data_IF_154588645869
#
_entry.id   IF_154588645869
#
_cell.length_a   1.000
_cell.length_b   1.000
_cell.length_c   1.000
_cell.angle_alpha   90.00
_cell.angle_beta   90.00
_cell.angle_gamma   90.00
#
_symmetry.space_group_name_H-M   'P 1'
#
loop_
_entity.id
_entity.type
_entity.pdbx_description
1 polymer ?
#
# COMPACT_ATOMS: atom_id res chain seq x y z
N UNK A 1 -1.88 11.30 19.24
CA UNK A 1 -2.98 11.26 18.47
C UNK A 1 -2.42 10.46 17.18
N UNK A 2 -3.11 9.36 17.05
CA UNK A 2 -2.49 9.24 15.31
C UNK A 2 -3.96 9.87 14.60
N UNK A 3 -3.02 10.04 13.70
CA UNK A 3 -3.49 10.96 12.54
C UNK A 3 -3.47 10.10 11.69
N UNK A 4 -4.48 9.78 10.76
CA UNK A 4 -4.86 8.80 9.85
C UNK A 4 -4.20 9.76 8.17
N UNK A 5 -2.92 9.22 7.60
CA UNK A 5 -2.24 9.53 6.46
C UNK A 5 -2.92 8.55 5.40
N UNK A 6 -3.38 9.45 4.32
CA UNK A 6 -4.08 8.88 2.79
C UNK A 6 -3.27 9.00 1.86
N UNK A 7 -2.36 10.25 2.42
CA UNK A 7 -0.97 10.46 1.10
C UNK A 7 0.33 10.91 1.73
N UNK A 8 1.65 10.38 1.63
CA UNK A 8 2.51 10.84 2.61
C UNK A 8 4.12 11.29 1.38
N UNK A 9 4.63 11.56 1.88
CA UNK A 9 5.81 12.08 1.01
C UNK A 9 7.04 11.06 1.61
N UNK A 10 7.68 10.08 0.87
CA UNK A 10 8.82 9.22 1.53
C UNK A 10 9.94 9.21 0.47
N UNK A 11 10.87 10.21 1.42
CA UNK A 11 12.35 10.14 0.60
C UNK A 11 13.03 8.75 0.83
N UNK A 12 12.95 8.11 0.10
CA UNK A 12 14.26 6.88 -0.08
C UNK A 12 15.54 6.82 -0.88
N UNK A 13 16.53 6.30 0.10
CA UNK A 13 17.50 6.34 0.02
C UNK A 13 18.86 5.08 -0.04
N UNK A 14 18.97 4.48 -1.34
CA UNK A 14 19.33 3.50 -1.24
C UNK A 14 21.07 3.43 -0.73
N UNK A 15 21.48 2.36 -0.85
CA UNK A 15 22.87 2.24 -0.03
C UNK A 15 23.83 2.63 -1.58
N UNK A 16 25.32 3.18 -1.26
CA UNK A 16 26.33 3.88 -1.63
C UNK A 16 27.28 2.01 -1.63
N UNK A 17 27.32 2.54 -3.26
CA UNK A 17 28.51 1.02 -3.20
C UNK A 17 29.68 1.61 -2.58
N UNK A 18 30.09 0.26 -1.88
CA UNK A 18 31.43 0.00 -1.52
C UNK A 18 33.04 0.46 -2.85
N UNK A 19 34.14 0.78 -1.74
CA UNK A 19 35.08 1.20 -3.17
C UNK A 19 35.72 -0.03 -3.07
N UNK A 20 36.66 -0.39 -4.55
CA UNK A 20 37.29 -1.19 -4.75
C UNK A 20 38.59 -0.75 -3.77
N UNK A 21 39.33 -2.00 -3.89
CA UNK A 21 40.61 -1.48 -3.30
C UNK A 21 41.86 -2.06 -4.00
N UNK A 22 42.87 -0.74 -4.16
CA UNK A 22 44.05 -1.10 -4.55
C UNK A 22 45.20 -1.87 -3.78
N UNK A 23 45.46 -2.61 -3.58
CA UNK A 23 46.70 -3.35 -3.14
C UNK A 23 47.01 -4.15 -3.93
N UNK A 24 48.63 -4.49 -3.71
CA UNK A 24 49.57 -5.66 -4.40
C UNK A 24 49.99 -6.29 -2.60
N UNK A 25 49.88 -7.80 -3.79
CA UNK A 25 50.62 -9.06 -3.27
C UNK A 25 51.42 -8.62 -2.77
N UNK A 26 52.08 -8.93 -1.32
CA UNK A 26 53.51 -9.10 -0.95
C UNK A 26 53.54 -10.27 0.05
N UNK A 27 54.56 -11.55 -0.42
CA UNK A 27 55.34 -12.17 0.42
C UNK A 27 56.98 -12.46 0.47
N UNK A 28 56.90 -12.64 1.29
CA UNK A 28 58.62 -13.45 1.25
C UNK A 28 59.15 -13.84 0.29
N UNK A 29 60.02 -13.11 -0.37
CA UNK A 29 60.81 -13.38 -2.01
C UNK A 29 59.90 -13.44 -3.12
N UNK A 30 58.95 -12.79 -3.07
CA UNK A 30 57.65 -12.35 -3.95
C UNK A 30 57.73 -10.79 -4.35
N UNK A 31 58.63 -9.84 -4.49
CA UNK A 31 58.21 -8.44 -3.87
C UNK A 31 57.26 -8.30 -4.98
N UNK A 32 57.31 -8.87 -6.37
CA UNK A 32 56.11 -8.34 -7.49
C UNK A 32 54.98 -9.45 -7.54
N UNK A 33 54.14 -9.54 -6.71
CA UNK A 33 53.33 -10.35 -6.41
C UNK A 33 52.12 -10.73 -7.24
N UNK A 34 51.84 -9.04 -7.76
CA UNK A 34 50.70 -8.64 -8.71
C UNK A 34 49.51 -7.76 -7.67
N UNK A 35 48.65 -7.57 -8.33
CA UNK A 35 47.85 -6.76 -7.82
C UNK A 35 46.68 -7.76 -6.84
N UNK A 36 46.04 -7.53 -5.84
CA UNK A 36 45.19 -8.36 -4.99
C UNK A 36 44.30 -7.76 -4.72
N UNK A 37 44.01 -6.28 -4.57
CA UNK A 37 42.81 -5.72 -4.58
C UNK A 37 41.35 -6.23 -5.08
N UNK A 38 40.58 -6.47 -3.50
CA UNK A 38 39.69 -6.45 -4.00
C UNK A 38 38.56 -5.61 -4.53
N UNK A 39 36.88 -6.17 -4.66
CA UNK A 39 35.82 -5.51 -5.23
C UNK A 39 35.19 -4.84 -4.03
N UNK A 40 34.78 -3.78 -3.86
CA UNK A 40 33.59 -3.15 -2.81
C UNK A 40 32.61 -3.60 -3.57
N UNK A 41 31.41 -4.18 -2.27
CA UNK A 41 30.35 -4.65 -1.84
C UNK A 41 29.32 -3.65 -2.66
N UNK A 42 28.04 -4.02 -3.20
CA UNK A 42 26.80 -3.16 -4.06
C UNK A 42 25.68 -2.86 -2.78
N UNK A 43 26.04 -1.37 -2.66
CA UNK A 43 24.92 -1.09 -1.63
C UNK A 43 23.35 -1.57 -1.67
N UNK A 44 22.07 -2.04 -0.31
CA UNK A 44 21.40 -2.22 -0.39
C UNK A 44 20.46 -1.31 -1.27
N UNK A 45 19.01 -2.05 -1.88
CA UNK A 45 18.23 -1.76 -2.66
C UNK A 45 16.48 -1.01 -1.38
N UNK A 46 15.96 0.07 -1.75
CA UNK A 46 14.84 0.34 -0.74
C UNK A 46 13.61 -0.65 -1.57
N UNK A 47 12.85 -1.62 -1.21
CA UNK A 47 11.67 -2.03 -1.30
C UNK A 47 10.91 -1.77 -1.04
N UNK A 48 9.57 -1.18 -1.27
CA UNK A 48 8.38 -0.89 -0.96
C UNK A 48 7.47 -2.57 -1.14
N UNK A 49 7.16 -3.09 -0.26
CA UNK A 49 6.09 -4.51 -0.24
C UNK A 49 4.91 -4.43 0.47
N UNK A 50 4.02 -5.01 -0.49
CA UNK A 50 2.60 -5.18 0.26
C UNK A 50 2.62 -6.05 1.17
N UNK A 51 2.01 -5.66 2.87
CA UNK A 51 1.99 -6.77 3.86
C UNK A 51 0.71 -6.28 4.38
N UNK A 52 -0.10 -7.41 4.98
CA UNK A 52 -1.63 -7.53 5.26
C UNK A 52 -1.27 -6.76 6.65
N UNK A 53 -0.41 -6.80 7.38
CA UNK A 53 -0.41 -6.32 8.68
C UNK A 53 -0.35 -4.98 8.87
N UNK A 54 0.71 -4.02 7.16
CA UNK A 54 -0.02 -2.80 7.28
C UNK A 54 -1.23 -1.79 6.33
N UNK A 55 -2.33 -1.25 7.97
CA UNK A 55 -3.10 -0.70 7.00
C UNK A 55 -3.27 0.51 7.15
N UNK A 56 -2.25 1.43 7.31
CA UNK A 56 -2.23 3.22 7.21
C UNK A 56 -0.75 2.91 6.83
N UNK A 57 -0.48 4.24 6.30
CA UNK A 57 0.82 5.01 5.55
C UNK A 57 1.19 6.06 6.87
N UNK A 58 0.46 5.96 8.26
CA UNK A 58 1.02 6.66 9.46
C UNK A 58 2.58 6.38 10.10
N UNK A 59 3.09 5.39 9.31
CA UNK A 59 4.34 5.43 10.31
C UNK A 59 5.48 5.88 9.06
N UNK A 60 4.96 6.25 7.73
CA UNK A 60 5.65 6.85 7.28
C UNK A 60 5.75 8.73 7.40
N UNK A 61 4.57 9.08 8.00
CA UNK A 61 4.66 10.47 8.04
C UNK A 61 5.46 10.85 9.21
N UNK A 62 5.50 9.98 10.33
CA UNK A 62 6.83 9.70 11.49
C UNK A 62 8.03 9.87 11.20
N UNK A 63 8.10 9.13 10.07
CA UNK A 63 9.78 8.56 9.86
C UNK A 63 9.79 8.65 8.10
N UNK A 64 9.63 10.18 7.42
CA UNK A 64 9.45 10.26 6.04
C UNK A 64 10.74 9.92 5.34
N UNK A 65 12.03 9.66 5.74
CA UNK A 65 13.55 9.23 5.26
C UNK A 65 13.74 7.89 5.66
N UNK A 66 14.00 7.59 4.37
CA UNK A 66 14.46 5.88 4.94
C UNK A 66 15.40 5.21 4.32
N UNK A 67 16.43 4.62 4.56
CA UNK A 67 17.92 4.48 4.27
C UNK A 67 18.53 3.23 4.43
N UNK A 68 18.38 2.65 2.88
CA UNK A 68 18.89 1.18 3.35
C UNK A 68 20.68 1.10 3.23
N UNK A 69 21.13 -0.52 3.81
CA UNK A 69 22.95 -0.08 4.12
C UNK A 69 24.07 0.11 2.83
N UNK A 70 24.76 0.74 3.12
CA UNK A 70 26.04 0.90 2.32
C UNK A 70 26.61 -0.50 1.96
N UNK A 71 27.25 -0.68 0.88
CA UNK A 71 28.45 -1.88 0.63
C UNK A 71 29.51 -1.30 1.39
N UNK A 72 30.30 -2.34 1.83
CA UNK A 72 31.55 -2.47 2.42
C UNK A 72 32.43 -1.81 1.25
N UNK A 73 33.69 -1.44 1.65
CA UNK A 73 34.67 -1.16 0.53
C UNK A 73 35.49 -2.86 0.46
N UNK A 74 36.39 -3.07 -0.54
CA UNK A 74 37.02 -4.42 -0.72
C UNK A 74 38.41 -4.20 -0.06
N UNK A 75 38.84 -5.28 0.29
CA UNK A 75 40.07 -5.04 0.84
C UNK A 75 41.41 -5.61 0.17
N UNK A 76 42.95 -5.94 0.36
CA UNK A 76 43.69 -6.39 -0.28
C UNK A 76 43.58 -8.40 0.32
N UNK A 77 44.38 -9.17 -0.70
CA UNK A 77 44.22 -10.61 -0.75
C UNK A 77 42.84 -10.31 -1.24
N UNK A 78 42.73 -10.38 -2.38
CA UNK A 78 41.44 -10.26 -3.39
C UNK A 78 39.70 -10.17 -2.28
N UNK A 79 39.53 -9.82 -0.90
CA UNK A 79 38.75 -10.01 -0.73
C UNK A 79 37.74 -8.52 -0.66
N UNK A 80 36.25 -9.10 -1.42
CA UNK A 80 35.41 -8.20 -1.77
C UNK A 80 34.41 -7.59 -0.73
N UNK A 81 34.51 -6.57 -0.68
CA UNK A 81 33.67 -5.84 0.42
C UNK A 81 32.76 -6.77 0.12
N UNK A 82 31.94 -6.70 2.06
CA UNK A 82 30.42 -7.59 1.76
C UNK A 82 29.23 -6.29 1.19
N UNK A 83 28.12 -6.46 0.61
CA UNK A 83 26.99 -5.92 -0.03
C UNK A 83 25.89 -5.09 1.67
N UNK A 84 25.58 -4.39 1.13
CA UNK A 84 24.86 -3.51 1.95
C UNK A 84 23.03 -4.61 2.20
N UNK A 85 22.90 -4.40 2.75
CA UNK A 85 21.56 -4.79 3.60
C UNK A 85 20.07 -4.52 2.56
N UNK A 86 19.73 -4.94 2.39
CA UNK A 86 18.18 -4.36 1.16
C UNK A 86 16.92 -3.82 2.56
N UNK A 87 16.68 -3.02 2.23
CA UNK A 87 15.80 -2.12 3.30
C UNK A 87 13.88 -2.66 2.38
N UNK A 88 13.51 -3.40 3.31
CA UNK A 88 12.07 -3.61 2.71
C UNK A 88 11.04 -3.00 3.62
N UNK A 89 10.27 -2.30 3.34
CA UNK A 89 9.13 -1.15 3.73
C UNK A 89 8.06 -1.95 3.44
N UNK A 90 7.03 -2.40 4.34
CA UNK A 90 6.09 -2.76 4.68
C UNK A 90 4.63 -1.67 4.48
N UNK A 91 3.66 -1.81 3.13
CA UNK A 91 2.67 -0.96 2.66
C UNK A 91 1.83 -1.10 2.52
N UNK A 92 0.67 -0.78 2.69
CA UNK A 92 -0.68 -1.60 2.28
C UNK A 92 -1.27 -1.57 1.39
N UNK A 93 -1.67 -2.85 1.17
CA UNK A 93 -2.62 -2.92 -0.09
C UNK A 93 -3.30 -1.97 -0.62
N UNK A 94 -2.91 -1.88 -2.04
CA UNK A 94 -3.55 -0.80 -3.09
C UNK A 94 -2.89 0.80 -2.61
N UNK A 95 -1.41 0.65 -2.44
CA UNK A 95 -0.79 1.90 -2.66
C UNK A 95 -0.57 2.03 -4.02
N UNK A 96 -0.35 3.18 -3.95
CA UNK A 96 0.12 4.24 -5.54
C UNK A 96 1.31 5.22 -5.17
N UNK A 97 2.09 4.47 -6.03
CA UNK A 97 3.45 4.80 -5.84
C UNK A 97 3.51 6.03 -6.83
N UNK A 98 3.83 7.26 -6.01
CA UNK A 98 4.25 8.58 -7.24
C UNK A 98 5.28 9.40 -7.64
N UNK A 99 5.67 10.16 -8.43
CA UNK A 99 7.07 10.70 -8.44
C UNK A 99 6.54 12.14 -7.66
N UNK A 100 7.53 12.86 -7.37
CA UNK A 100 7.11 14.32 -6.57
C UNK A 100 6.22 15.33 -7.84
N UNK A 101 6.63 14.83 -8.98
CA UNK A 101 5.78 15.23 -10.22
C UNK A 101 4.22 15.04 -10.37
N UNK A 102 4.01 14.06 -9.23
CA UNK A 102 2.64 12.90 -10.04
C UNK A 102 2.30 12.19 -11.24
N UNK A 103 3.87 11.55 -11.63
CA UNK A 103 3.73 10.46 -12.68
C UNK A 103 3.46 9.07 -11.60
N UNK A 104 2.86 7.66 -11.98
CA UNK A 104 2.65 7.11 -11.77
C UNK A 104 4.10 5.82 -11.44
N UNK A 105 4.45 5.45 -10.60
CA UNK A 105 5.40 4.66 -11.11
C UNK A 105 5.11 3.00 -10.47
N UNK A 106 4.15 2.80 -9.61
CA UNK A 106 3.49 1.47 -9.60
C UNK A 106 2.09 1.44 -8.56
N UNK A 107 1.16 0.48 -9.04
CA UNK A 107 0.23 -0.02 -8.37
C UNK A 107 0.44 -1.09 -7.49
N UNK A 108 0.34 -0.72 -5.88
CA UNK A 108 0.68 -1.96 -5.64
C UNK A 108 -0.53 -2.82 -4.75
N UNK A 109 -0.86 -3.69 -5.29
CA UNK A 109 -2.02 -4.23 -5.53
C UNK A 109 -1.70 -5.82 -5.59
N UNK A 110 -2.01 -6.54 -4.64
CA UNK A 110 -2.13 -8.09 -3.99
C UNK A 110 -0.66 -8.19 -2.92
N UNK A 111 -0.81 -8.99 -1.74
CA UNK A 111 0.21 -9.34 -0.92
C UNK A 111 0.89 -9.70 -1.64
N UNK A 112 2.34 -9.34 -1.08
CA UNK A 112 3.94 -9.97 -1.33
C UNK A 112 4.09 -8.90 -2.70
N UNK A 113 3.42 -8.24 -3.11
CA UNK A 113 3.61 -7.26 -4.20
C UNK A 113 5.19 -6.34 -3.68
N UNK A 114 5.55 -6.49 -5.11
CA UNK A 114 7.46 -5.94 -4.42
C UNK A 114 7.18 -4.37 -5.53
N UNK A 115 7.76 -3.50 -5.27
CA UNK A 115 8.41 -2.37 -6.40
C UNK A 115 9.40 -1.70 -5.52
N UNK A 116 10.83 -1.61 -6.24
CA UNK A 116 12.28 -1.18 -5.79
C UNK A 116 11.92 0.15 -5.82
N UNK A 117 12.25 1.17 -5.16
CA UNK A 117 11.48 2.40 -4.98
C UNK A 117 12.97 2.90 -5.18
N UNK A 118 13.80 2.53 -4.62
CA UNK A 118 15.28 3.20 -4.93
C UNK A 118 16.41 2.08 -4.81
N UNK A 119 17.50 1.92 -5.99
CA UNK A 119 18.46 0.65 -6.47
C UNK A 119 19.87 1.58 -5.84
N UNK A 120 20.58 0.68 -4.70
CA UNK A 120 21.76 0.54 -4.35
C UNK A 120 23.15 0.32 -5.85
N UNK A 121 23.80 1.58 -5.55
CA UNK A 121 25.14 1.63 -6.18
C UNK A 121 25.52 0.57 -6.21
N UNK A 122 26.16 0.47 -7.34
CA UNK A 122 27.74 -0.63 -7.68
C UNK A 122 28.86 -0.68 -6.91
N UNK A 123 29.69 -1.61 -6.26
CA UNK A 123 30.08 -1.98 -5.82
C UNK A 123 31.65 -1.39 -6.48
N UNK A 124 32.75 -0.57 -6.70
CA UNK A 124 34.07 0.05 -7.40
C UNK A 124 34.87 -1.16 -7.39
N UNK A 125 35.09 -1.75 -8.64
CA UNK A 125 36.24 -3.02 -9.18
C UNK A 125 37.57 -2.31 -8.15
N UNK A 126 38.18 -3.67 -7.67
CA UNK A 126 39.11 -3.54 -7.01
C UNK A 126 40.75 -3.44 -8.49
N UNK A 127 41.87 -3.50 -7.76
CA UNK A 127 43.13 -2.93 -9.03
C UNK A 127 43.42 -4.52 -9.78
N UNK A 128 43.16 -5.47 -8.60
CA UNK A 128 42.74 -7.05 -9.51
C UNK A 128 41.98 -6.87 -10.32
N UNK A 129 40.61 -6.99 -10.47
CA UNK A 129 39.47 -6.95 -11.43
C UNK A 129 40.13 -5.96 -12.65
N UNK A 130 40.65 -4.92 -12.74
CA UNK A 130 41.18 -3.67 -13.62
C UNK A 130 42.61 -4.15 -14.11
N UNK A 131 43.02 -5.36 -13.56
CA UNK A 131 44.40 -5.93 -14.02
C UNK A 131 44.02 -6.40 -15.93
N UNK A 132 45.23 -5.86 -16.67
CA UNK A 132 45.09 -6.30 -18.55
C UNK A 132 46.28 -6.91 -18.67
N UNK A 133 46.17 -7.24 -20.02
CA UNK A 133 47.72 -7.65 -20.64
C UNK A 133 48.23 -6.16 -20.65
N UNK A 134 48.00 -5.12 -21.11
CA UNK A 134 48.51 -4.24 -21.32
C UNK A 134 49.25 -3.51 -19.76
N UNK A 135 48.27 -3.40 -18.78
CA UNK A 135 48.70 -2.96 -17.53
C UNK A 135 48.44 -3.98 -16.51
N UNK A 136 49.47 -4.85 -16.37
CA UNK A 136 49.39 -6.20 -15.39
C UNK A 136 48.98 -5.56 -13.64
N UNK A 137 49.57 -4.42 -13.22
CA UNK A 137 49.33 -4.12 -11.74
C UNK A 137 48.53 -2.85 -12.27
N UNK A 138 47.46 -2.30 -11.45
CA UNK A 138 46.82 -0.99 -11.58
C UNK A 138 47.22 -0.36 -10.64
N UNK A 139 47.62 0.63 -10.01
CA UNK A 139 47.74 1.40 -8.88
C UNK A 139 47.12 2.19 -8.16
N UNK A 140 45.59 1.64 -8.99
CA UNK A 140 44.44 2.72 -8.42
C UNK A 140 43.15 1.64 -8.61
N UNK A 141 42.01 1.85 -7.89
CA UNK A 141 40.61 0.97 -8.03
C UNK A 141 39.54 2.18 -8.34
N UNK A 142 38.40 1.49 -8.76
CA UNK A 142 37.14 2.18 -9.03
C UNK A 142 36.22 2.55 -7.34
N UNK A 143 35.53 3.78 -7.24
CA UNK A 143 35.31 4.06 -6.32
C UNK A 143 33.56 3.12 -6.71
N UNK A 144 32.54 3.08 -5.35
CA UNK A 144 31.54 2.45 -5.76
C UNK A 144 30.52 3.59 -5.84
N UNK A 145 29.32 3.33 -6.62
CA UNK A 145 28.52 4.39 -7.50
C UNK A 145 28.03 4.72 -5.94
N UNK A 146 27.26 5.83 -6.01
CA UNK A 146 26.35 6.26 -5.21
C UNK A 146 25.12 5.85 -5.50
N UNK A 147 24.06 5.14 -4.56
CA UNK A 147 22.84 4.98 -4.68
C UNK A 147 21.45 5.97 -4.76
N UNK A 148 20.72 5.02 -5.77
CA UNK A 148 19.55 6.09 -5.70
C UNK A 148 18.89 7.20 -5.02
N UNK A 149 18.37 8.05 -4.70
CA UNK A 149 17.86 9.00 -3.76
C UNK A 149 16.61 9.47 -4.67
N UNK A 150 15.60 9.38 -4.43
CA UNK A 150 13.84 9.54 -4.73
C UNK A 150 13.13 9.95 -3.62
N UNK A 151 12.21 11.39 -4.41
CA UNK A 151 11.23 11.76 -3.12
C UNK A 151 10.12 11.13 -3.98
N UNK A 152 9.16 10.32 -3.07
CA UNK A 152 8.13 9.94 -3.77
C UNK A 152 6.89 9.83 -2.75
N UNK A 153 5.52 9.87 -3.76
CA UNK A 153 4.28 10.43 -2.76
C UNK A 153 3.92 8.58 -2.84
N UNK A 154 3.35 8.30 -1.53
CA UNK A 154 2.81 7.32 -1.50
C UNK A 154 1.49 7.68 -1.43
N UNK A 155 0.23 6.93 -2.23
CA UNK A 155 -1.38 7.30 -2.15
C UNK A 155 -1.70 5.99 -1.61
N UNK A 156 -2.91 6.51 -0.87
CA UNK A 156 -4.17 4.83 -0.32
C UNK A 156 -5.06 4.97 -1.06
N UNK A 157 -5.17 3.88 -2.40
CA UNK A 157 -6.66 4.01 -2.96
C UNK A 157 -7.10 3.10 -2.71
N UNK A 158 -7.39 2.08 -1.34
CA UNK A 158 -8.03 1.29 -0.72
C UNK A 158 -8.97 2.66 0.18
N UNK A 159 -10.15 2.32 -0.12
CA UNK A 159 -11.08 3.35 0.39
C UNK A 159 -11.25 2.85 2.16
N UNK A 160 -11.55 1.65 2.48
CA UNK A 160 -11.83 0.78 3.49
C UNK A 160 -12.07 -0.64 3.52
N UNK A 161 -11.43 -1.20 4.53
CA UNK A 161 -11.76 -3.00 4.32
C UNK A 161 -12.97 -3.32 5.20
N UNK A 162 -13.85 -2.07 5.88
CA UNK A 162 -14.93 -2.63 5.92
C UNK A 162 -16.02 -0.96 5.63
N UNK A 163 -16.80 -1.60 5.20
CA UNK A 163 -18.15 -0.39 5.09
C UNK A 163 -19.09 -0.70 5.91
N UNK A 164 -19.66 0.48 6.61
CA UNK A 164 -21.17 0.97 6.87
C UNK A 164 -21.90 1.27 6.59
N UNK A 165 -23.30 0.30 5.92
CA UNK A 165 -24.33 0.83 5.12
C UNK A 165 -25.47 0.67 6.35
N UNK A 166 -26.63 1.95 5.78
CA UNK A 166 -27.72 1.80 6.56
C UNK A 166 -28.23 3.14 6.39
N UNK A 167 -29.32 3.34 7.06
CA UNK A 167 -30.48 4.51 6.61
C UNK A 167 -29.22 5.89 7.48
N UNK A 168 -29.76 7.34 7.22
CA UNK A 168 -29.45 8.40 8.27
C UNK A 168 -29.50 7.96 9.28
N UNK A 169 -28.57 9.00 9.96
CA UNK A 169 -29.12 8.16 11.61
C UNK A 169 -28.99 7.22 12.03
N UNK A 170 -29.02 5.87 11.43
CA UNK A 170 -28.71 5.00 11.87
C UNK A 170 -27.25 4.56 13.17
N UNK A 171 -26.33 5.49 13.30
CA UNK A 171 -25.09 5.77 13.90
C UNK A 171 -24.31 4.88 13.39
N UNK A 172 -24.14 4.98 11.92
CA UNK A 172 -23.10 4.86 11.55
C UNK A 172 -21.69 5.64 11.92
N UNK A 173 -21.54 6.78 11.75
CA UNK A 173 -20.26 7.74 12.35
C UNK A 173 -20.34 7.68 13.61
N UNK A 174 -21.20 7.13 14.62
CA UNK A 174 -21.03 7.33 15.92
C UNK A 174 -20.41 5.94 16.78
N UNK A 175 -20.69 4.63 16.01
CA UNK A 175 -19.69 3.25 15.79
C UNK A 175 -18.33 3.76 15.54
N UNK A 176 -18.30 4.53 13.93
CA UNK A 176 -16.18 4.95 14.45
C UNK A 176 -16.00 5.76 14.67
N UNK A 177 -16.71 6.59 15.48
CA UNK A 177 -16.01 7.05 16.62
C UNK A 177 -15.81 6.31 18.12
N UNK A 178 -16.88 5.42 18.06
CA UNK A 178 -16.55 4.66 19.50
C UNK A 178 -15.70 3.51 19.28
N UNK A 179 -15.38 3.06 17.80
CA UNK A 179 -14.38 1.94 17.66
C UNK A 179 -12.75 2.34 17.51
N UNK A 180 -12.93 3.99 16.93
CA UNK A 180 -11.62 3.99 16.39
C UNK A 180 -10.71 4.49 16.94
N UNK A 181 -9.38 3.49 17.26
CA UNK A 181 -8.00 4.25 18.12
C UNK A 181 -7.44 5.50 17.69
N UNK A 182 -7.94 5.93 16.91
CA UNK A 182 -7.72 7.46 16.28
C UNK A 182 -9.09 8.46 16.29
N UNK A 183 -8.78 9.60 16.19
CA UNK A 183 -9.90 10.85 15.73
C UNK A 183 -10.23 9.92 14.57
N UNK A 184 -11.40 10.07 13.89
CA UNK A 184 -11.84 9.79 12.41
C UNK A 184 -11.39 11.05 11.67
N UNK A 185 -10.89 11.02 10.95
CA UNK A 185 -10.82 12.27 9.58
C UNK A 185 -12.41 11.58 8.95
N UNK A 186 -12.12 13.31 8.12
CA UNK A 186 -12.92 13.06 7.02
C UNK A 186 -11.75 13.28 6.21
N UNK A 187 -12.02 12.79 5.38
CA UNK A 187 -11.05 12.10 3.98
C UNK A 187 -11.59 12.46 2.66
N UNK A 188 -11.06 13.78 2.16
CA UNK A 188 -11.28 14.51 0.82
C UNK A 188 -10.17 13.97 -0.53
N UNK A 189 -11.50 12.94 -0.84
CA UNK A 189 -10.98 12.04 -2.23
C UNK A 189 -10.99 13.23 -3.36
N UNK A 190 -10.17 13.30 -4.39
CA UNK A 190 -10.70 13.48 -5.42
C UNK A 190 -11.56 12.97 -6.02
N UNK A 191 -11.84 11.99 -5.58
CA UNK A 191 -13.02 11.10 -6.56
C UNK A 191 -14.61 11.18 -6.27
N UNK A 192 -14.31 11.57 -5.18
CA UNK A 192 -15.37 11.95 -4.09
C UNK A 192 -16.46 12.88 -4.09
N UNK A 193 -18.07 13.28 -4.27
CA UNK A 193 -18.89 13.92 -4.21
C UNK A 193 -19.27 14.41 -2.69
N UNK A 194 -18.97 13.44 -1.89
CA UNK A 194 -19.28 13.17 -0.48
C UNK A 194 -17.75 12.45 0.03
N UNK A 195 -17.92 13.11 1.37
CA UNK A 195 -16.58 13.13 2.05
C UNK A 195 -16.98 11.74 3.57
N UNK A 196 -16.43 10.49 3.02
CA UNK A 196 -16.50 9.60 4.50
C UNK A 196 -15.81 9.84 5.44
N UNK A 197 -16.71 9.26 6.33
CA UNK A 197 -15.76 9.28 7.63
C UNK A 197 -15.14 7.93 7.82
N UNK A 198 -13.55 8.26 7.71
CA UNK A 198 -12.18 7.03 7.95
C UNK A 198 -12.47 6.68 9.75
N UNK A 199 -12.20 5.44 9.88
CA UNK A 199 -11.34 5.22 11.46
C UNK A 199 -10.73 4.17 11.39
N UNK A 200 -9.41 3.59 12.07
CA UNK A 200 -8.87 2.70 11.96
C UNK A 200 -9.28 1.89 13.02
N UNK A 201 -9.87 0.77 12.99
CA UNK A 201 -10.16 -0.11 14.38
C UNK A 201 -8.94 -0.78 14.60
N UNK A 202 -8.83 -1.62 15.92
CA UNK A 202 -7.91 -2.86 16.16
C UNK A 202 -8.68 -3.23 17.30
N UNK A 203 -8.61 -4.75 16.53
CA UNK A 203 -9.23 -5.82 17.09
C UNK A 203 -8.57 -7.15 17.28
N UNK A 204 -7.72 -7.54 18.66
CA UNK A 204 -6.38 -8.27 18.64
C UNK A 204 -5.27 -7.54 18.08
N UNK A 205 -4.82 -8.49 17.39
CA UNK A 205 -3.33 -8.32 15.92
C UNK A 205 -3.90 -7.76 14.97
N UNK A 206 -4.94 -7.67 14.12
CA UNK A 206 -5.63 -7.22 13.14
C UNK A 206 -6.43 -5.93 13.34
N UNK A 207 -5.36 -4.97 12.65
CA UNK A 207 -5.43 -3.48 12.13
C UNK A 207 -6.38 -3.08 10.76
N UNK A 208 -7.45 -2.83 10.71
CA UNK A 208 -7.92 -2.57 9.54
C UNK A 208 -9.21 -0.89 9.39
N UNK A 209 -9.55 -0.62 8.40
CA UNK A 209 -10.14 0.47 8.22
C UNK A 209 -11.72 0.77 7.94
N UNK A 210 -12.24 1.04 8.65
CA UNK A 210 -13.78 1.27 8.51
C UNK A 210 -14.51 2.78 7.66
N UNK A 211 -15.26 2.33 6.88
CA UNK A 211 -15.18 3.43 5.90
C UNK A 211 -17.36 4.31 6.66
N UNK A 212 -17.86 5.08 6.94
CA UNK A 212 -18.86 5.94 7.29
C UNK A 212 -19.36 6.03 5.99
N UNK A 213 -20.37 5.19 5.07
CA UNK A 213 -20.74 5.48 4.03
C UNK A 213 -21.96 5.80 4.12
N UNK A 214 -22.19 7.19 3.32
CA UNK A 214 -23.53 8.38 3.86
C UNK A 214 -24.81 7.68 3.10
N UNK A 215 -25.18 7.40 3.91
CA UNK A 215 -26.78 6.77 3.96
C UNK A 215 -27.49 6.52 2.72
N UNK A 216 -27.90 5.64 3.04
CA UNK A 216 -28.34 5.10 1.73
C UNK A 216 -29.93 5.69 1.57
N UNK A 217 -30.16 6.49 0.73
CA UNK A 217 -31.80 7.75 0.69
C UNK A 217 -32.38 6.36 -0.69
N UNK A 218 -33.56 6.02 -0.38
CA UNK A 218 -34.66 5.05 -0.80
C UNK A 218 -34.43 5.91 -2.79
N UNK A 219 -34.10 4.99 -3.44
CA UNK A 219 -34.41 5.52 -5.38
C UNK A 219 -32.85 6.38 -5.69
N UNK A 220 -31.64 5.99 -5.10
CA UNK A 220 -30.47 6.34 -5.48
C UNK A 220 -30.06 5.53 -6.05
N UNK A 221 -30.86 4.56 -6.83
CA UNK A 221 -30.51 3.63 -8.22
C UNK A 221 -31.04 4.29 -9.32
N UNK A 222 -31.94 4.81 -8.85
CA UNK A 222 -32.94 5.64 -10.00
C UNK A 222 -32.19 7.13 -10.45
N UNK A 223 -31.47 7.82 -10.04
CA UNK A 223 -30.50 8.84 -10.34
C UNK A 223 -31.25 10.23 -9.87
N UNK A 224 -32.02 9.83 -8.66
CA UNK A 224 -33.06 11.07 -8.00
C UNK A 224 -32.13 10.94 -6.44
N UNK A 225 -30.62 11.81 -6.74
CA UNK A 225 -29.61 12.14 -5.27
C UNK A 225 -28.44 11.56 -5.80
N UNK A 226 -27.69 11.86 -4.41
CA UNK A 226 -26.26 11.25 -3.97
C UNK A 226 -26.04 10.09 -5.32
N UNK A 227 -26.47 9.09 -5.44
CA UNK A 227 -26.61 7.35 -5.33
C UNK A 227 -25.60 7.01 -6.16
N UNK A 228 -24.88 7.17 -7.15
CA UNK A 228 -23.94 6.81 -8.15
C UNK A 228 -23.06 6.66 -7.12
N UNK A 229 -22.66 8.32 -7.05
CA UNK A 229 -21.20 8.09 -6.56
C UNK A 229 -21.12 7.55 -4.71
N UNK A 230 -21.85 7.44 -4.38
CA UNK A 230 -22.10 6.74 -3.10
C UNK A 230 -21.94 5.38 -2.93
N UNK A 231 -22.27 4.54 -3.76
CA UNK A 231 -22.12 3.20 -3.98
C UNK A 231 -20.80 2.67 -4.76
N UNK A 232 -20.17 3.79 -5.20
CA UNK A 232 -18.81 3.98 -5.71
C UNK A 232 -17.59 3.49 -4.35
N UNK A 233 -17.94 3.88 -3.39
CA UNK A 233 -17.00 3.85 -1.70
C UNK A 233 -17.43 2.31 -1.32
N UNK A 234 -18.92 2.02 -1.62
CA UNK A 234 -19.42 0.55 -1.53
C UNK A 234 -18.56 -0.15 -1.90
N UNK A 235 -18.30 -0.46 -3.16
CA UNK A 235 -17.75 -1.27 -4.18
C UNK A 235 -16.49 -1.64 -3.85
N UNK A 236 -15.56 -0.48 -2.99
CA UNK A 236 -13.96 -0.39 -2.55
C UNK A 236 -14.22 -1.00 -1.23
N UNK A 237 -15.32 -1.53 -0.41
CA UNK A 237 -15.06 -2.29 0.74
C UNK A 237 -15.24 -3.92 0.50
N UNK A 238 -14.36 -4.50 1.25
CA UNK A 238 -14.38 -5.85 0.98
C UNK A 238 -15.45 -6.62 1.75
N UNK A 239 -15.82 -5.54 3.48
CA UNK A 239 -16.84 -6.67 4.15
C UNK A 239 -18.07 -5.46 3.87
N UNK A 240 -19.36 -5.76 4.39
CA UNK A 240 -20.02 -4.46 4.62
C UNK A 240 -20.97 -5.30 5.78
N UNK A 241 -21.13 -4.01 6.86
CA UNK A 241 -21.70 -3.77 7.90
C UNK A 241 -22.98 -3.02 7.86
N UNK A 242 -24.28 -3.76 7.66
CA UNK A 242 -25.63 -3.23 7.43
C UNK A 242 -25.78 -2.87 9.38
N UNK A 243 -25.99 -1.81 9.43
CA UNK A 243 -26.24 -0.93 10.49
C UNK A 243 -27.89 0.06 10.48
N UNK A 244 -28.87 -0.95 11.54
CA UNK A 244 -30.10 -1.40 11.69
C UNK A 244 -30.42 0.03 12.96
N UNK A 245 -31.26 0.94 12.63
CA UNK A 245 -32.06 1.86 13.79
C UNK A 245 -32.85 0.83 14.29
N UNK A 246 -32.50 0.21 15.32
CA UNK A 246 -33.66 -0.44 16.41
C UNK A 246 -34.63 1.17 17.32
N UNK A 247 -34.16 2.02 17.54
CA UNK A 247 -35.17 3.36 18.44
C UNK A 247 -35.78 4.14 16.78
N UNK A 248 -35.55 3.74 16.03
CA UNK A 248 -36.61 4.70 15.01
C UNK A 248 -38.12 4.05 15.67
N UNK A 249 -39.09 5.81 15.32
CA UNK A 249 -40.78 5.53 16.01
C UNK A 249 -41.17 6.02 14.42
N UNK A 250 -40.46 6.15 13.20
CA UNK A 250 -41.13 6.22 11.60
C UNK A 250 -41.61 5.34 11.19
N UNK A 251 -43.34 5.76 10.83
CA UNK A 251 -44.15 4.49 10.15
C UNK A 251 -43.69 3.97 9.13
N UNK A 252 -43.77 2.90 9.17
CA UNK A 252 -43.82 1.88 8.28
C UNK A 252 -41.95 1.55 8.18
N UNK A 253 -41.17 1.93 9.28
CA UNK A 253 -39.98 1.81 9.57
C UNK A 253 -39.73 0.56 10.90
N UNK A 254 -38.28 -0.34 10.02
CA UNK A 254 -38.54 -1.32 11.31
C UNK A 254 -36.73 -2.13 10.49
N UNK A 255 -35.68 -2.51 11.28
CA UNK A 255 -34.80 -3.07 11.20
C UNK A 255 -35.18 -4.20 10.04
N UNK A 256 -35.92 -5.11 9.89
CA UNK A 256 -36.08 -6.05 8.70
C UNK A 256 -36.82 -5.04 7.55
N UNK A 257 -37.55 -3.66 7.56
CA UNK A 257 -37.41 -3.58 6.66
C UNK A 257 -36.61 -2.64 5.86
N UNK A 258 -35.61 -2.01 6.71
CA UNK A 258 -34.63 -1.30 6.39
C UNK A 258 -33.49 -1.79 5.88
N UNK A 259 -33.46 -3.37 6.28
CA UNK A 259 -32.40 -3.77 5.47
C UNK A 259 -33.15 -4.79 4.13
N UNK A 260 -33.93 -4.80 3.79
CA UNK A 260 -34.86 -5.53 2.34
C UNK A 260 -34.84 -3.77 1.18
N UNK A 261 -34.44 -2.68 2.00
CA UNK A 261 -34.45 -1.47 1.23
C UNK A 261 -32.92 -1.47 0.68
N UNK A 262 -32.32 -1.69 1.96
CA UNK A 262 -30.60 -1.79 1.70
C UNK A 262 -30.37 -2.61 0.73
N UNK A 263 -30.32 -4.05 0.60
CA UNK A 263 -30.66 -5.37 -0.22
C UNK A 263 -31.17 -4.87 -1.73
N UNK A 264 -32.09 -4.11 -2.07
CA UNK A 264 -32.51 -3.98 -2.89
C UNK A 264 -31.82 -2.73 -3.72
N UNK A 265 -31.27 -1.92 -2.92
CA UNK A 265 -30.38 -0.65 -3.77
C UNK A 265 -28.87 -1.19 -3.82
N UNK A 266 -28.51 -2.09 -2.97
CA UNK A 266 -27.46 -2.87 -3.44
C UNK A 266 -27.32 -3.42 -4.43
N UNK A 267 -28.72 -4.52 -4.71
CA UNK A 267 -28.88 -5.39 -5.68
C UNK A 267 -28.68 -4.67 -7.09
N UNK A 268 -29.64 -3.69 -7.00
CA UNK A 268 -29.61 -2.63 -8.27
C UNK A 268 -28.50 -2.28 -9.11
N UNK A 269 -27.62 -1.48 -8.21
CA UNK A 269 -26.31 -0.76 -8.07
C UNK A 269 -25.89 -1.89 -8.71
N UNK A 270 -25.64 -3.59 -8.47
CA UNK A 270 -25.08 -4.68 -9.07
C UNK A 270 -25.09 -4.65 -10.39
N UNK A 271 -26.55 -4.49 -10.51
CA UNK A 271 -26.80 -4.83 -12.07
C UNK A 271 -26.36 -3.42 -13.12
N UNK A 272 -26.34 -2.48 -12.51
CA UNK A 272 -26.01 -1.34 -13.06
C UNK A 272 -24.40 -1.43 -13.41
N UNK A 273 -23.64 -1.97 -12.51
CA UNK A 273 -22.17 -1.15 -12.51
C UNK A 273 -21.70 -2.64 -12.73
N UNK A 274 -22.17 -4.14 -12.98
CA UNK A 274 -21.71 -5.42 -13.55
C UNK A 274 -20.61 -5.89 -11.73
N UNK A 275 -20.95 -5.46 -10.53
CA UNK A 275 -20.08 -5.12 -9.22
C UNK A 275 -20.97 -6.24 -8.75
N UNK A 276 -20.48 -7.16 -8.25
CA UNK A 276 -21.14 -8.54 -7.17
C UNK A 276 -20.89 -7.93 -5.99
N UNK A 277 -22.06 -7.24 -5.29
CA UNK A 277 -21.46 -6.69 -4.38
C UNK A 277 -22.30 -7.93 -3.21
N UNK A 278 -23.35 -8.37 -4.02
CA UNK A 278 -23.84 -9.73 -3.48
C UNK A 278 -23.59 -10.63 -2.56
N UNK A 279 -22.64 -11.19 -3.32
CA UNK A 279 -21.30 -12.29 -2.51
C UNK A 279 -20.31 -12.16 -1.41
N UNK A 280 -20.48 -9.94 -1.09
CA UNK A 280 -19.44 -9.94 -0.02
C UNK A 280 -19.75 -10.56 1.17
N UNK A 281 -19.04 -10.74 1.76
CA UNK A 281 -19.26 -11.00 3.46
C UNK A 281 -20.12 -9.88 4.20
N UNK A 282 -21.07 -10.39 5.01
CA UNK A 282 -22.07 -9.50 5.28
C UNK A 282 -22.50 -10.09 7.10
N UNK A 283 -22.26 -8.52 7.92
CA UNK A 283 -22.66 -8.65 9.59
C UNK A 283 -23.74 -7.63 9.43
N UNK A 284 -25.12 -7.81 10.29
CA UNK A 284 -25.77 -7.37 10.88
C UNK A 284 -25.38 -6.51 12.57
N UNK A 285 -25.89 -4.95 12.46
CA UNK A 285 -25.20 -4.17 13.58
C UNK A 285 -26.76 -4.05 13.92
N UNK A 286 -27.59 -4.47 14.96
CA UNK A 286 -28.91 -3.62 15.80
C UNK A 286 -28.42 -2.51 16.26
N UNK A 287 -28.53 -1.57 16.14
CA UNK A 287 -27.81 -0.56 17.17
C UNK A 287 -28.83 0.39 17.66
N UNK A 288 -28.28 1.03 18.86
CA UNK A 288 -28.97 1.84 19.47
C UNK A 288 -29.95 1.02 21.05
N UNK A 289 -29.94 -0.08 21.21
CA UNK A 289 -29.98 -0.79 22.09
C UNK A 289 -30.41 -0.54 23.39
N UNK A 290 -28.97 0.80 23.75
CA UNK A 290 -29.77 1.44 25.21
C UNK A 290 -30.60 1.92 24.84
N UNK A 291 -31.85 2.06 24.66
CA UNK A 291 -33.07 2.40 24.73
C UNK A 291 -33.97 1.41 24.60
N UNK A 292 -34.82 1.10 25.73
CA UNK A 292 -35.80 0.04 26.10
C UNK A 292 -36.21 -0.75 25.17
N UNK A 293 -37.14 0.36 24.73
CA UNK A 293 -37.75 -0.15 23.36
C UNK A 293 -37.10 -0.38 22.34
N UNK A 294 -35.90 -0.23 21.80
CA UNK A 294 -34.94 -0.73 20.82
C UNK A 294 -34.29 -2.33 20.69
N UNK A 295 -33.96 -1.75 22.52
CA UNK A 295 -33.60 -3.32 22.78
C UNK A 295 -34.95 -4.93 22.60
N UNK A 296 -35.66 -4.28 22.77
CA UNK A 296 -37.01 -5.57 22.50
C UNK A 296 -37.45 -5.33 20.76
N UNK A 297 -37.04 -4.71 20.24
CA UNK A 297 -37.56 -4.42 18.78
C UNK A 297 -35.90 -5.40 18.63
N UNK A 298 -34.97 -4.99 18.64
CA UNK A 298 -34.07 -6.18 18.28
C UNK A 298 -33.85 -7.06 18.65
N UNK A 299 -34.57 -8.05 20.21
CA UNK A 299 -34.66 -9.09 20.53
C UNK A 299 -35.65 -9.58 19.45
N UNK A 300 -36.81 -9.31 19.31
CA UNK A 300 -37.81 -10.00 17.93
C UNK A 300 -36.96 -10.19 16.56
N UNK A 301 -35.76 -9.03 16.31
CA UNK A 301 -35.68 -9.26 14.81
C UNK A 301 -34.39 -9.84 14.31
N UNK A 302 -33.47 -10.24 15.54
CA UNK A 302 -32.73 -11.16 15.43
C UNK A 302 -32.37 -12.61 15.01
N UNK A 303 -33.42 -12.66 15.59
CA UNK A 303 -33.87 -14.45 15.17
C UNK A 303 -34.17 -14.97 13.45
N UNK A 304 -34.65 -13.52 12.93
CA UNK A 304 -35.34 -13.89 11.51
C UNK A 304 -34.10 -13.32 10.57
N UNK A 305 -33.03 -12.52 10.98
CA UNK A 305 -31.90 -12.13 10.70
C UNK A 305 -30.68 -13.62 10.58
N UNK A 306 -30.91 -14.39 11.58
CA UNK A 306 -29.87 -15.59 12.09
C UNK A 306 -30.22 -16.56 11.31
N UNK A 307 -31.91 -16.70 11.14
CA UNK A 307 -32.79 -17.74 10.12
C UNK A 307 -32.11 -17.01 8.84
N UNK A 308 -31.75 -16.17 7.69
CA UNK A 308 -30.88 -15.93 6.63
C UNK A 308 -29.25 -16.20 6.94
N UNK A 309 -29.15 -16.54 7.57
CA UNK A 309 -27.68 -16.95 7.69
C UNK A 309 -27.03 -15.51 7.94
N UNK A 310 -27.23 -14.65 8.51
CA UNK A 310 -26.74 -13.23 8.96
C UNK A 310 -25.97 -13.77 10.33
N UNK A 311 -25.05 -13.39 10.77
CA UNK A 311 -24.41 -12.57 12.12
C UNK A 311 -24.98 -11.56 12.39
N UNK A 312 -25.25 -11.51 13.76
CA UNK A 312 -25.95 -10.02 14.11
C UNK A 312 -25.51 -9.94 15.50
N UNK A 313 -25.30 -8.65 15.33
CA UNK A 313 -24.69 -8.33 16.68
C UNK A 313 -25.53 -7.22 17.52
N UNK A 314 -25.98 -6.68 18.63
CA UNK A 314 -26.62 -6.25 19.16
C UNK A 314 -25.71 -5.00 20.01
N UNK A 315 -25.83 -3.94 19.66
CA UNK A 315 -24.35 -3.02 19.85
C UNK A 315 -25.66 -1.49 20.42
N UNK A 316 -24.95 -0.63 20.92
CA UNK A 316 -25.26 0.72 21.38
C UNK A 316 -23.40 1.30 20.92
N UNK A 317 -23.71 2.30 19.88
CA UNK A 317 -22.46 3.03 19.94
C UNK A 317 -22.43 4.23 20.97
N UNK A 318 -23.54 4.42 21.69
CA UNK A 318 -23.42 5.49 22.83
C UNK A 318 -22.73 4.98 24.19
N UNK A 319 -23.32 3.73 24.62
CA UNK A 319 -22.56 2.70 25.37
C UNK A 319 -21.52 2.28 25.52
N UNK A 320 -21.29 2.18 24.18
CA UNK A 320 -19.84 1.19 23.69
C UNK A 320 -20.53 -0.72 23.93
N UNK A 321 -21.65 -0.69 24.28
CA UNK A 321 -21.69 -2.18 24.56
C UNK A 321 -22.22 -2.93 23.14
N UNK A 322 -21.36 -4.13 23.15
CA UNK A 322 -21.73 -5.18 21.86
C UNK A 322 -20.47 -4.34 20.82
N UNK A 323 -19.85 -3.37 21.05
CA UNK A 323 -18.48 -3.11 19.77
C UNK A 323 -17.45 -3.67 19.64
N UNK A 324 -16.96 -4.47 21.46
CA UNK A 324 -16.09 -5.15 21.05
C UNK A 324 -16.26 -6.68 20.17
N UNK A 325 -17.53 -7.71 20.82
CA UNK A 325 -17.39 -8.74 19.49
C UNK A 325 -17.52 -8.13 18.15
N UNK A 326 -18.35 -7.39 17.60
CA UNK A 326 -18.53 -6.62 16.40
C UNK A 326 -17.11 -6.78 15.99
N UNK A 327 -16.57 -5.78 16.43
CA UNK A 327 -14.70 -5.41 16.13
C UNK A 327 -14.27 -6.42 15.74
N UNK A 328 -14.05 -8.07 16.66
CA UNK A 328 -13.67 -9.20 16.05
C UNK A 328 -14.01 -9.79 15.50
N UNK A 329 -15.06 -9.74 14.96
CA UNK A 329 -16.26 -10.09 13.59
C UNK A 329 -15.49 -9.91 12.55
N UNK A 330 -15.86 -8.49 12.34
CA UNK A 330 -15.25 -7.71 11.28
C UNK A 330 -13.34 -7.82 11.42
N UNK A 331 -12.79 -8.41 12.42
CA UNK A 331 -11.44 -8.43 11.82
C UNK A 331 -11.45 -9.97 11.72
N UNK A 332 -12.18 -10.70 11.79
CA UNK A 332 -12.22 -12.09 11.70
C UNK A 332 -12.03 -12.29 9.94
N UNK A 333 -13.04 -11.62 9.00
CA UNK A 333 -13.70 -11.35 7.97
C UNK A 333 -12.56 -10.72 7.25
N UNK A 334 -12.38 -9.96 7.92
CA UNK A 334 -10.50 -9.17 6.95
C UNK A 334 -9.55 -9.93 6.79
N UNK A 335 -9.20 -10.97 8.09
CA UNK A 335 -8.22 -11.70 7.63
C UNK A 335 -8.24 -12.84 6.77
N UNK A 336 -9.71 -13.21 7.10
CA UNK A 336 -9.76 -14.58 5.82
C UNK A 336 -10.07 -13.77 4.43
N UNK A 337 -10.72 -12.65 4.27
CA UNK A 337 -10.78 -11.88 2.95
C UNK A 337 -9.02 -11.86 2.62
N UNK A 338 -8.03 -11.01 2.91
CA UNK A 338 -6.71 -10.64 2.92
C UNK A 338 -6.14 -12.30 2.57
N UNK A 339 -6.40 -13.32 3.66
CA UNK A 339 -5.83 -14.61 3.14
C UNK A 339 -6.46 -15.41 2.26
N UNK A 340 -7.45 -14.98 1.38
CA UNK A 340 -8.09 -15.68 0.29
C UNK A 340 -7.50 -15.11 -1.05
N UNK A 341 -7.05 -13.61 -1.03
CA UNK A 341 -6.84 -12.85 -2.19
C UNK A 341 -5.54 -13.43 -2.59
N UNK A 342 -5.43 -14.19 -4.10
CA UNK A 342 -4.06 -14.90 -4.56
C UNK A 342 -2.70 -14.10 -4.65
N UNK A 343 -2.23 -14.52 -3.45
CA UNK A 343 -1.20 -13.32 -4.04
C UNK A 343 -0.86 -13.15 -5.67
N UNK A 344 -1.52 -12.13 -6.33
CA UNK A 344 -1.30 -11.84 -7.87
C UNK A 344 0.40 -12.01 -7.84
N UNK A 345 0.62 -13.01 -8.88
CA UNK A 345 2.26 -13.43 -9.08
C UNK A 345 2.64 -11.70 -9.93
N UNK A 346 3.90 -11.52 -9.64
CA UNK A 346 4.16 -10.20 -10.08
C UNK A 346 3.93 -9.86 -11.72
N UNK A 347 3.13 -9.19 -12.31
CA UNK A 347 3.11 -9.22 -13.60
C UNK A 347 4.33 -9.53 -14.30
N UNK A 348 4.45 -10.56 -15.65
CA UNK A 348 5.49 -11.00 -15.73
C UNK A 348 6.30 -9.86 -16.49
N UNK A 349 7.47 -9.44 -16.10
CA UNK A 349 7.68 -7.78 -16.60
C UNK A 349 7.46 -7.94 -18.05
N UNK A 350 6.92 -7.35 -18.71
CA UNK A 350 6.59 -6.27 -19.94
C UNK A 350 8.33 -6.02 -19.99
N UNK A 351 8.87 -6.79 -20.69
CA UNK A 351 10.28 -6.18 -20.85
C UNK A 351 9.93 -4.93 -22.21
N UNK A 352 9.58 -3.88 -21.43
CA UNK A 352 9.51 -2.63 -21.98
C UNK A 352 10.88 -2.82 -23.08
N UNK A 353 10.66 -3.10 -24.19
CA UNK A 353 11.79 -2.90 -24.96
C UNK A 353 11.85 -1.17 -24.77
N UNK A 354 12.51 -0.29 -24.71
CA UNK A 354 13.08 0.99 -24.60
C UNK A 354 13.75 1.01 -25.86
N UNK A 355 13.09 1.12 -26.46
CA UNK A 355 13.59 1.83 -28.55
C UNK A 355 14.21 2.93 -27.34
N UNK A 356 15.61 3.44 -27.50
CA UNK A 356 16.08 5.02 -27.51
C UNK A 356 15.75 4.86 -28.55
N UNK A 357 14.88 5.99 -29.38
CA UNK A 357 15.09 6.61 -30.47
C UNK A 357 16.30 7.43 -29.98
N UNK A 358 17.47 7.54 -31.59
CA UNK A 358 18.83 8.59 -30.80
C UNK A 358 17.69 10.09 -31.02
N UNK A 359 18.44 10.62 -30.14
CA UNK A 359 17.77 12.10 -29.91
C UNK A 359 19.02 12.86 -31.29
N UNK A 360 17.89 13.52 -31.63
CA UNK A 360 18.35 14.39 -33.16
C UNK A 360 19.23 15.17 -32.71
N UNK A 361 20.00 14.88 -31.74
CA UNK A 361 21.31 16.11 -31.59
C UNK A 361 22.41 15.87 -32.73
N UNK A 362 23.29 17.14 -32.93
CA UNK A 362 23.36 17.07 -34.35
C UNK A 362 25.06 16.20 -33.53
N UNK A 363 25.09 15.24 -34.35
CA UNK A 363 26.27 13.60 -33.58
C UNK A 363 27.35 14.43 -34.21
N UNK A 364 28.39 13.90 -33.83
CA UNK A 364 29.48 13.91 -34.18
C UNK A 364 29.86 13.46 -35.47
N UNK A 365 30.18 14.20 -36.46
CA UNK A 365 30.87 13.19 -37.56
C UNK A 365 32.25 12.60 -37.54
N UNK A 366 32.24 11.41 -36.94
CA UNK A 366 34.15 10.83 -37.12
C UNK A 366 33.96 10.17 -38.92
N UNK A 367 34.96 11.24 -39.19
CA UNK A 367 35.79 11.36 -40.92
C UNK A 367 37.00 10.24 -40.45
N UNK A 368 37.44 9.11 -41.16
CA UNK A 368 38.01 8.71 -41.32
C UNK A 368 39.29 9.28 -41.84
N UNK A 369 40.70 9.49 -41.63
CA UNK A 369 41.72 10.46 -42.29
C UNK A 369 42.90 9.06 -42.49
N UNK A 370 42.95 7.91 -41.86
CA UNK A 370 44.36 7.19 -42.31
C UNK A 370 43.84 5.54 -41.56
N UNK A 371 44.32 4.29 -42.32
CA UNK A 371 44.19 3.46 -40.90
C UNK A 371 44.36 3.29 -39.39
N UNK A 372 45.17 4.17 -38.92
CA UNK A 372 44.32 4.48 -37.56
C UNK A 372 44.13 5.89 -37.13
N UNK A 373 43.98 6.73 -37.69
CA UNK A 373 43.78 8.35 -37.49
C UNK A 373 42.38 8.74 -37.96
N UNK A 374 41.07 9.15 -37.03
CA UNK A 374 40.14 9.57 -36.61
C UNK A 374 40.03 11.31 -36.45
N UNK A 375 39.29 12.07 -37.10
CA UNK A 375 38.68 13.46 -37.09
C UNK A 375 37.35 13.71 -36.49
N UNK A 376 37.01 14.20 -35.52
CA UNK A 376 35.66 14.18 -35.16
C UNK A 376 35.62 15.48 -35.47
N UNK A 377 34.19 15.80 -35.75
CA UNK A 377 33.78 17.48 -36.21
C UNK A 377 32.38 17.22 -35.49
N UNK A 378 32.16 17.66 -34.65
CA UNK A 378 30.93 18.48 -34.05
C UNK A 378 30.12 19.52 -34.71
#
# INVERSE_FOLDING_TARGET
MAEFADQVTLRVQAGHGGNGCASIHREKFKPLGGPDGGNGGRGGDVILEVDASSATLLDFHRRPVRRAGNGRQGEGSNRTGADGTDLIIAVPNGTEVKTADGEVLADLVGLGTRFVAARGGRGGLGNAALASPRRKAPGFALKGEPGQQRDLILELKTVADVGLVGFPNAGKSSIIAAMSAARPKIADYPFTTLIPNLGVVEAGDVQFVVADVPGLIPGASQGRGLGHDFLRHVERCSILVHVLDCATEEPGRSPAADLAVIEKELAAYGEATGVDLATRPRLIALNKIDVPAARARADLAKPGFEARGYQVFEISAATGEGLRPLGFAMAALVAADRAARPAEQPAERTRVKVTVKPADEPGFEVVRLGEDSFRIRS
#
